data_IF_526950397507
#
_entry.id   IF_526950397507
#
_cell.length_a   1.000
_cell.length_b   1.000
_cell.length_c   1.000
_cell.angle_alpha   90.00
_cell.angle_beta   90.00
_cell.angle_gamma   90.00
#
_symmetry.space_group_name_H-M   'P 1'
#
loop_
_entity.id
_entity.type
_entity.pdbx_description
1 polymer ?
#
# COMPACT_ATOMS: atom_id res chain seq x y z
N UNK A 1 8.76 19.25 0.96
CA UNK A 1 7.48 19.51 0.04
C UNK A 1 6.90 17.77 0.10
N UNK A 2 8.35 16.23 -0.63
CA UNK A 2 7.19 15.37 -0.94
C UNK A 2 6.84 14.72 -0.24
N UNK A 3 7.36 14.66 1.29
CA UNK A 3 6.86 14.14 2.48
C UNK A 3 5.70 14.80 3.32
N UNK A 4 5.51 16.00 3.05
CA UNK A 4 4.45 16.69 3.26
C UNK A 4 2.98 16.83 2.80
N UNK A 5 3.23 16.77 1.47
CA UNK A 5 2.34 15.76 0.09
C UNK A 5 1.57 14.56 1.26
N UNK A 6 2.69 13.58 1.55
CA UNK A 6 1.94 12.67 2.00
C UNK A 6 1.45 12.42 3.01
N UNK A 7 1.66 13.30 4.03
CA UNK A 7 1.07 13.33 5.12
C UNK A 7 -0.09 14.12 5.17
N UNK A 8 -0.26 15.04 4.44
CA UNK A 8 -1.19 15.80 4.19
C UNK A 8 -2.59 15.06 3.55
N UNK A 9 -2.22 14.12 2.95
CA UNK A 9 -3.11 12.74 1.84
C UNK A 9 -3.83 12.20 3.03
N UNK A 10 -2.57 11.78 3.50
CA UNK A 10 -3.13 10.66 4.84
C UNK A 10 -4.16 11.12 5.74
N UNK A 11 -4.06 12.86 5.83
CA UNK A 11 -5.22 13.34 6.69
C UNK A 11 -5.99 14.13 6.35
N UNK A 12 -6.47 13.74 5.26
CA UNK A 12 -7.81 14.05 4.02
C UNK A 12 -7.35 15.11 3.46
N UNK A 13 -6.43 15.97 4.06
CA UNK A 13 -6.37 17.63 3.18
C UNK A 13 -5.67 17.29 1.67
N UNK A 14 -7.01 16.77 0.59
CA UNK A 14 -6.69 16.62 -0.55
C UNK A 14 -5.92 17.52 -0.96
N UNK A 15 -6.24 18.66 -1.29
CA UNK A 15 -5.96 19.93 -1.80
C UNK A 15 -4.40 20.58 -1.81
N UNK A 16 -4.18 20.73 -0.25
CA UNK A 16 -2.59 20.96 0.53
C UNK A 16 -1.38 20.06 -0.03
N UNK A 17 -2.06 18.81 -0.43
CA UNK A 17 -1.14 17.30 -0.68
C UNK A 17 -0.80 17.80 -1.92
N UNK A 18 -1.73 18.04 -2.71
CA UNK A 18 -1.89 18.52 -4.57
C UNK A 18 -0.93 19.49 -4.30
N UNK A 19 -1.05 20.75 -3.69
CA UNK A 19 -0.33 21.97 -4.10
C UNK A 19 1.42 21.57 -3.47
N UNK A 20 0.90 20.88 -2.25
CA UNK A 20 2.75 20.29 -1.56
C UNK A 20 3.48 19.47 -2.85
N UNK A 21 2.68 18.44 -3.23
CA UNK A 21 2.99 18.17 -4.93
C UNK A 21 4.08 18.55 -5.97
N UNK A 22 2.84 19.49 -6.03
CA UNK A 22 3.05 20.38 -7.00
C UNK A 22 4.48 21.44 -6.53
N UNK A 23 4.74 21.78 -5.84
CA UNK A 23 5.57 22.82 -5.46
C UNK A 23 7.16 21.63 -5.33
N UNK A 24 7.12 19.99 -4.60
CA UNK A 24 7.96 19.54 -5.00
C UNK A 24 8.38 19.49 -6.53
N UNK A 25 7.73 19.17 -7.40
CA UNK A 25 7.81 19.04 -8.80
C UNK A 25 8.59 20.25 -9.60
N UNK A 26 8.48 21.47 -9.46
CA UNK A 26 8.60 22.55 -9.20
C UNK A 26 10.12 22.63 -8.98
N UNK A 27 10.17 22.10 -7.63
CA UNK A 27 11.72 22.39 -7.11
C UNK A 27 12.55 21.45 -7.52
N UNK A 28 12.00 20.23 -8.03
CA UNK A 28 12.80 18.84 -8.94
C UNK A 28 13.21 19.30 -10.00
N UNK A 29 12.09 20.02 -10.63
CA UNK A 29 12.97 20.81 -12.33
C UNK A 29 13.98 21.86 -11.84
N UNK A 30 13.72 22.90 -10.78
CA UNK A 30 14.73 23.79 -10.64
C UNK A 30 15.96 23.70 -10.08
N UNK A 31 16.38 22.38 -9.97
CA UNK A 31 17.38 21.49 -9.44
C UNK A 31 17.90 20.62 -10.59
N UNK A 32 17.28 20.54 -11.66
CA UNK A 32 17.49 19.36 -12.39
C UNK A 32 17.45 17.66 -11.57
N UNK A 33 16.85 17.73 -10.63
CA UNK A 33 16.64 16.22 -10.12
C UNK A 33 15.81 15.22 -10.32
N UNK A 34 15.92 14.49 -11.43
CA UNK A 34 14.98 13.45 -11.97
C UNK A 34 14.31 12.54 -10.99
N UNK A 35 15.36 12.40 -9.99
CA UNK A 35 14.59 11.57 -9.08
C UNK A 35 13.19 11.92 -8.29
N UNK A 36 13.74 13.24 -7.81
CA UNK A 36 12.61 14.03 -6.74
C UNK A 36 11.24 14.10 -8.22
N UNK A 37 11.82 14.54 -9.18
CA UNK A 37 10.56 14.33 -10.25
C UNK A 37 9.52 13.21 -10.48
N UNK A 38 10.47 12.30 -10.88
CA UNK A 38 9.85 10.74 -10.71
C UNK A 38 9.25 11.06 -8.90
N UNK A 39 9.59 10.87 -8.08
CA UNK A 39 8.71 10.97 -7.12
C UNK A 39 7.05 11.71 -6.99
N UNK A 40 7.30 12.84 -7.52
CA UNK A 40 5.90 13.46 -7.64
C UNK A 40 4.70 13.04 -8.38
N UNK A 41 5.52 11.88 -9.59
CA UNK A 41 4.86 11.33 -10.36
C UNK A 41 3.90 9.62 -9.85
N UNK A 42 4.72 9.61 -8.54
CA UNK A 42 4.86 8.41 -7.84
C UNK A 42 3.45 8.65 -6.90
N UNK A 43 3.69 10.29 -6.45
CA UNK A 43 2.75 10.68 -5.46
C UNK A 43 1.30 10.64 -5.63
N UNK A 44 1.41 10.97 -7.22
CA UNK A 44 0.11 11.42 -8.38
C UNK A 44 -0.38 10.07 -8.56
N UNK A 45 0.47 9.28 -8.59
CA UNK A 45 -0.44 7.47 -8.80
C UNK A 45 -0.81 7.22 -8.20
N UNK A 46 -0.04 7.31 -6.64
CA UNK A 46 -0.77 6.87 -5.33
C UNK A 46 -2.18 7.40 -5.05
N UNK A 47 -2.35 9.02 -4.88
CA UNK A 47 -3.80 9.70 -4.81
C UNK A 47 -4.53 9.05 -6.05
N UNK A 48 -4.05 8.91 -7.04
CA UNK A 48 -4.84 8.27 -7.95
C UNK A 48 -5.39 6.77 -7.71
N UNK A 49 -4.63 6.09 -7.21
CA UNK A 49 -5.26 4.69 -6.95
C UNK A 49 -5.90 4.82 -5.99
N UNK A 50 -5.76 5.46 -4.26
CA UNK A 50 -6.60 6.09 -3.61
C UNK A 50 -8.33 6.20 -4.17
N UNK A 51 -8.05 7.18 -5.23
CA UNK A 51 -9.44 7.73 -5.59
C UNK A 51 -10.33 6.72 -6.59
N UNK A 52 -9.77 5.67 -6.84
CA UNK A 52 -10.20 4.68 -7.85
C UNK A 52 -9.71 4.71 -9.25
N UNK A 53 -9.25 6.04 -9.30
CA UNK A 53 -9.13 6.43 -10.82
C UNK A 53 -7.53 5.68 -11.43
N UNK A 54 -8.14 3.91 -11.63
CA UNK A 54 -6.87 3.61 -11.72
C UNK A 54 -5.79 3.48 -13.17
N UNK A 55 -6.59 4.16 -13.99
CA UNK A 55 -5.97 4.39 -15.09
C UNK A 55 -5.26 5.47 -15.43
N UNK A 56 -5.63 6.06 -14.65
CA UNK A 56 -4.43 7.94 -14.27
C UNK A 56 -3.37 6.86 -13.27
N UNK A 57 -3.51 6.24 -12.43
CA UNK A 57 -2.51 5.16 -11.39
C UNK A 57 -1.39 5.14 -12.40
N UNK A 58 -1.83 3.62 -13.48
CA UNK A 58 -0.98 3.52 -14.48
C UNK A 58 -0.54 5.04 -15.13
N UNK A 59 -0.91 5.58 -16.17
CA UNK A 59 -0.68 6.96 -16.58
C UNK A 59 0.60 7.46 -15.46
N UNK A 60 0.43 7.93 -14.88
CA UNK A 60 1.38 8.74 -13.79
C UNK A 60 2.34 7.82 -13.57
N UNK A 61 2.37 6.63 -13.13
CA UNK A 61 3.30 5.20 -13.27
C UNK A 61 4.77 5.32 -14.34
N UNK A 62 3.63 5.40 -15.65
CA UNK A 62 4.27 4.87 -16.84
C UNK A 62 5.45 6.30 -17.17
N UNK A 63 4.58 7.73 -16.44
CA UNK A 63 5.05 8.40 -16.82
C UNK A 63 6.30 9.01 -16.31
N UNK A 64 6.03 9.00 -15.14
CA UNK A 64 6.98 9.42 -14.12
C UNK A 64 8.46 7.65 -14.02
N UNK A 65 8.00 6.47 -14.85
CA UNK A 65 9.40 5.55 -15.43
C UNK A 65 9.98 6.09 -15.77
N UNK A 66 9.11 7.00 -17.21
CA UNK A 66 10.05 7.79 -18.24
C UNK A 66 11.26 8.51 -17.43
N UNK A 67 10.98 9.32 -16.75
CA UNK A 67 11.87 10.40 -16.04
C UNK A 67 13.13 9.37 -15.17
N UNK A 68 13.10 8.65 -14.39
CA UNK A 68 14.16 8.14 -13.51
C UNK A 68 14.16 7.23 -13.40
N UNK A 69 13.92 5.60 -14.88
CA UNK A 69 13.98 4.12 -14.25
C UNK A 69 14.89 3.54 -13.73
N UNK A 70 16.09 3.89 -13.48
CA UNK A 70 17.34 3.06 -12.98
C UNK A 70 17.18 3.61 -11.46
N UNK A 71 16.16 4.57 -10.32
CA UNK A 71 16.17 4.55 -9.40
C UNK A 71 14.93 3.78 -8.06
N UNK A 72 15.60 4.17 -7.12
CA UNK A 72 13.99 4.12 -5.96
C UNK A 72 12.95 4.35 -6.76
N UNK A 73 12.40 5.54 -6.81
CA UNK A 73 11.41 6.30 -7.64
C UNK A 73 10.83 5.30 -8.80
N UNK A 74 12.06 4.75 -9.56
CA UNK A 74 11.65 4.02 -10.74
C UNK A 74 10.89 2.56 -10.33
N UNK A 75 11.49 1.81 -9.30
CA UNK A 75 11.38 0.90 -9.20
C UNK A 75 10.07 0.80 -7.95
N UNK A 76 9.81 2.14 -7.67
CA UNK A 76 8.23 2.00 -6.70
C UNK A 76 7.27 2.58 -7.75
N UNK A 77 8.05 3.28 -8.55
CA UNK A 77 6.52 3.53 -9.92
C UNK A 77 6.23 2.38 -10.93
N UNK A 78 7.30 1.39 -11.05
CA UNK A 78 6.60 0.18 -11.69
C UNK A 78 5.73 -0.69 -10.72
N UNK A 79 6.47 -0.53 -9.24
CA UNK A 79 5.58 -1.54 -8.39
C UNK A 79 3.84 -0.83 -8.51
N UNK A 80 3.51 0.91 -8.51
CA UNK A 80 2.70 1.87 -8.66
C UNK A 80 1.67 1.04 -9.74
N UNK A 81 2.23 0.76 -11.36
CA UNK A 81 1.56 0.72 -11.99
C UNK A 81 0.81 -1.07 -11.46
N UNK A 82 2.04 -1.52 -11.54
CA UNK A 82 1.32 -3.06 -10.86
C UNK A 82 -0.03 -2.69 -10.35
N UNK A 83 -0.08 -2.69 -9.43
CA UNK A 83 -1.45 -1.54 -8.53
C UNK A 83 -2.33 -1.47 -9.23
N UNK A 84 -2.12 -0.41 -9.50
CA UNK A 84 -3.23 0.10 -11.11
C UNK A 84 -3.72 -1.21 -11.48
N UNK A 85 -2.87 -1.86 -12.44
CA UNK A 85 -3.44 -2.83 -13.45
C UNK A 85 -3.99 -3.85 -12.62
N UNK A 86 -3.80 -4.41 -11.41
CA UNK A 86 -4.35 -5.24 -10.12
C UNK A 86 -5.52 -5.09 -9.95
N UNK A 87 -5.93 -3.73 -9.89
CA UNK A 87 -7.60 -3.10 -9.27
C UNK A 87 -7.98 -3.19 -10.82
N UNK A 88 -7.52 -3.11 -12.03
CA UNK A 88 -8.60 -3.07 -13.46
C UNK A 88 -8.57 -4.72 -13.59
N UNK A 89 -8.11 -5.18 -12.71
CA UNK A 89 -8.14 -6.87 -12.93
C UNK A 89 -7.37 -7.78 -14.10
N UNK A 90 -6.23 -6.87 -14.68
CA UNK A 90 -5.31 -7.34 -15.77
C UNK A 90 -4.23 -7.79 -15.42
N UNK A 91 -3.97 -9.24 -14.66
CA UNK A 91 -3.15 -10.08 -14.04
C UNK A 91 -1.87 -10.38 -14.79
N UNK A 92 -2.09 -9.91 -16.32
CA UNK A 92 -0.96 -10.42 -17.26
C UNK A 92 0.20 -9.00 -16.91
N UNK A 93 -0.38 -7.45 -17.36
CA UNK A 93 0.35 -6.18 -16.61
C UNK A 93 0.59 -6.08 -15.44
N UNK A 94 -0.37 -6.23 -14.62
CA UNK A 94 0.56 -6.79 -13.39
C UNK A 94 1.34 -7.28 -13.13
N UNK A 95 1.81 -8.49 -13.43
CA UNK A 95 3.00 -9.70 -13.13
C UNK A 95 4.09 -8.88 -13.76
N UNK A 96 3.97 -8.42 -14.98
CA UNK A 96 4.76 -7.72 -16.54
C UNK A 96 5.54 -6.48 -15.33
N UNK A 97 4.79 -5.41 -14.65
CA UNK A 97 5.20 -4.72 -13.94
C UNK A 97 5.96 -4.93 -12.64
N UNK A 98 5.13 -5.97 -11.83
CA UNK A 98 6.30 -6.14 -10.95
C UNK A 98 8.03 -6.98 -10.93
N UNK A 99 7.60 -7.90 -12.10
CA UNK A 99 8.65 -8.09 -12.89
C UNK A 99 9.73 -7.02 -13.40
N UNK A 100 9.02 -6.02 -14.14
CA UNK A 100 10.15 -4.71 -13.88
C UNK A 100 10.51 -4.42 -12.41
N UNK A 101 9.52 -3.84 -11.20
CA UNK A 101 10.33 -3.68 -10.37
C UNK A 101 11.24 -4.21 -9.93
N UNK A 102 11.24 -5.92 -9.90
CA UNK A 102 12.20 -7.20 -8.92
C UNK A 102 13.28 -6.46 -10.10
N UNK A 103 13.44 -6.63 -11.48
CA UNK A 103 14.92 -6.45 -12.39
C UNK A 103 15.07 -5.19 -11.48
N UNK A 104 14.44 -4.04 -11.73
CA UNK A 104 14.81 -3.09 -11.48
C UNK A 104 15.46 -2.61 -10.01
N UNK A 105 15.14 -3.58 -8.94
CA UNK A 105 15.57 -3.56 -7.31
C UNK A 105 16.77 -4.23 -7.63
N UNK A 106 17.23 -5.33 -8.04
CA UNK A 106 18.20 -6.30 -8.37
C UNK A 106 19.37 -5.46 -9.12
N UNK A 107 19.30 -4.08 -9.59
CA UNK A 107 20.23 -3.68 -10.24
C UNK A 107 20.51 -2.26 -9.35
N UNK A 108 19.53 -1.99 -8.46
CA UNK A 108 20.19 -0.80 -7.13
C UNK A 108 21.35 -1.58 -6.38
N UNK A 109 22.23 -0.31 -5.80
CA UNK A 109 22.97 -1.11 -4.68
C UNK A 109 21.95 -0.93 -3.32
N UNK A 110 22.49 -1.89 -2.38
CA UNK A 110 21.90 -1.72 -1.29
C UNK A 110 21.71 -0.67 -0.77
N UNK A 111 20.67 -0.07 -0.04
CA UNK A 111 20.47 1.48 0.38
C UNK A 111 21.21 1.15 1.84
N UNK A 112 22.20 2.12 2.02
CA UNK A 112 22.90 2.36 3.51
C UNK A 112 21.39 3.11 4.59
N UNK A 113 20.47 3.52 4.61
CA UNK A 113 19.10 3.99 4.94
C UNK A 113 17.74 3.22 4.71
N UNK A 114 17.65 1.75 4.38
CA UNK A 114 16.59 1.30 3.93
C UNK A 114 15.23 1.94 4.88
N UNK A 115 15.00 2.40 6.34
CA UNK A 115 14.39 2.71 7.14
C UNK A 115 13.72 4.45 6.44
N UNK A 116 15.07 5.01 5.03
CA UNK A 116 14.17 6.18 4.56
C UNK A 116 12.63 6.11 3.74
N UNK A 117 11.40 7.33 3.87
CA UNK A 117 10.36 6.93 3.24
C UNK A 117 10.91 6.66 1.64
N UNK A 118 11.92 7.51 0.77
CA UNK A 118 11.86 7.55 -0.44
C UNK A 118 12.53 6.64 -1.19
N UNK A 119 13.30 5.84 -0.20
CA UNK A 119 14.40 4.60 -0.52
C UNK A 119 13.31 2.98 -0.77
N UNK A 120 13.35 2.15 -1.70
CA UNK A 120 13.25 0.85 -2.32
C UNK A 120 13.90 0.09 -1.80
N UNK A 121 13.25 -1.43 -0.82
CA UNK A 121 13.57 -2.27 -0.34
C UNK A 121 13.23 -3.34 -0.66
N UNK A 122 13.67 -4.62 -0.99
CA UNK A 122 13.16 -5.59 -1.07
C UNK A 122 12.01 -6.63 -0.31
N UNK A 123 11.91 -6.03 1.10
CA UNK A 123 10.54 -5.73 1.80
C UNK A 123 9.27 -5.30 1.39
N UNK A 124 9.64 -4.04 0.73
CA UNK A 124 8.54 -3.04 -0.18
C UNK A 124 7.81 -3.39 -1.50
N UNK A 125 9.16 -4.52 -2.16
CA UNK A 125 8.80 -5.13 -3.09
C UNK A 125 7.79 -6.66 -2.89
N UNK A 126 7.96 -7.21 -1.70
CA UNK A 126 7.13 -8.14 -1.21
C UNK A 126 5.63 -7.71 -0.69
N UNK A 127 5.82 -6.95 0.10
CA UNK A 127 4.46 -5.93 0.35
C UNK A 127 3.65 -5.96 -0.60
N UNK A 128 4.34 -4.63 -1.24
CA UNK A 128 2.96 -4.88 -2.94
C UNK A 128 2.79 -5.76 -3.51
N UNK A 129 3.31 -6.26 -3.38
CA UNK A 129 2.86 -7.63 -4.41
C UNK A 129 1.95 -8.41 -3.73
N UNK A 130 2.37 -8.69 -2.83
CA UNK A 130 1.37 -9.30 -1.68
C UNK A 130 -0.04 -8.35 -1.82
N UNK A 131 -0.08 -7.05 -2.16
CA UNK A 131 -1.24 -6.41 -1.88
C UNK A 131 -1.96 -6.73 -3.41
N UNK A 132 -0.92 -6.51 -4.45
CA UNK A 132 -1.31 -6.58 -6.22
C UNK A 132 -2.02 -8.29 -6.49
N UNK A 133 -1.66 -9.31 -5.37
CA UNK A 133 -2.41 -10.82 -5.98
C UNK A 133 -3.39 -10.51 -4.58
N UNK A 134 -3.61 -10.07 -3.77
CA UNK A 134 -4.66 -9.89 -2.74
C UNK A 134 -5.93 -9.39 -4.02
N UNK A 135 -6.30 -8.35 -4.54
CA UNK A 135 -6.88 -7.45 -5.30
C UNK A 135 -6.86 -8.61 -6.84
N UNK A 136 -5.89 -9.79 -7.34
CA UNK A 136 -6.42 -10.11 -8.24
C UNK A 136 -6.58 -11.72 -7.98
N UNK A 137 -7.23 -11.93 -6.36
CA UNK A 137 -7.78 -13.28 -6.14
C UNK A 137 -6.67 -14.55 -6.15
N UNK A 138 -5.41 -14.24 -5.99
CA UNK A 138 -4.52 -15.34 -5.88
C UNK A 138 -4.12 -15.48 -4.71
N UNK A 139 -4.22 -16.50 -4.19
CA UNK A 139 -4.41 -16.76 -2.44
C UNK A 139 -2.99 -17.57 -2.43
N UNK A 140 -2.37 -18.28 -3.11
CA UNK A 140 -1.32 -18.57 -3.07
C UNK A 140 0.14 -17.78 -3.40
N UNK A 141 -0.56 -16.67 -4.21
CA UNK A 141 0.91 -15.54 -4.22
C UNK A 141 0.85 -14.59 -3.52
N UNK A 142 -0.39 -14.49 -2.66
CA UNK A 142 -0.50 -13.63 -1.51
C UNK A 142 0.11 -13.99 -0.48
N UNK A 143 0.05 -15.57 0.22
CA UNK A 143 1.16 -16.28 1.19
C UNK A 143 2.40 -16.04 0.68
N UNK A 144 2.93 -16.65 -0.26
CA UNK A 144 4.38 -16.46 -0.72
C UNK A 144 5.03 -15.12 -0.29
N UNK A 145 4.31 -13.75 -0.36
CA UNK A 145 5.25 -12.09 -0.06
C UNK A 145 4.59 -12.03 1.03
N UNK A 146 3.59 -12.35 1.45
CA UNK A 146 3.28 -11.83 3.22
C UNK A 146 3.67 -12.11 3.95
N UNK A 147 4.04 -13.63 4.12
CA UNK A 147 4.85 -14.68 5.02
C UNK A 147 6.18 -13.81 5.50
N UNK A 148 6.81 -13.60 3.80
CA UNK A 148 8.18 -12.93 3.87
C UNK A 148 8.18 -11.91 4.55
N UNK A 149 7.24 -10.75 4.43
CA UNK A 149 6.80 -9.39 5.46
C UNK A 149 6.58 -9.39 6.74
N UNK A 150 5.65 -10.53 7.12
CA UNK A 150 5.14 -10.43 9.26
C UNK A 150 6.44 -10.62 9.64
N UNK A 151 7.35 -11.72 8.53
CA UNK A 151 8.31 -12.61 9.13
C UNK A 151 9.73 -11.57 9.38
N UNK A 152 9.75 -10.61 8.64
CA UNK A 152 10.55 -9.41 8.61
C UNK A 152 10.26 -8.34 9.55
N UNK A 153 8.96 -7.84 9.95
CA UNK A 153 8.20 -6.94 10.37
C UNK A 153 8.33 -7.35 12.26
N UNK A 154 8.00 -8.64 12.48
CA UNK A 154 8.14 -9.76 13.56
C UNK A 154 9.98 -10.17 13.75
N UNK A 155 10.76 -9.70 13.03
CA UNK A 155 12.22 -9.90 13.23
C UNK A 155 12.58 -10.17 14.78
N UNK A 156 12.18 -8.90 15.26
CA UNK A 156 12.56 -8.29 16.35
C UNK A 156 11.72 -8.76 17.92
N UNK A 157 11.73 -9.57 18.51
CA UNK A 157 10.60 -10.19 19.90
C UNK A 157 10.30 -8.99 20.35
N UNK A 158 9.06 -8.37 20.71
CA UNK A 158 8.79 -6.95 21.52
C UNK A 158 8.44 -5.67 20.89
N UNK A 159 9.32 -5.90 19.70
CA UNK A 159 8.84 -4.87 18.56
C UNK A 159 8.08 -5.05 17.09
N UNK A 160 7.47 -4.20 16.92
CA UNK A 160 7.06 -4.29 15.44
C UNK A 160 7.70 -3.34 14.59
N UNK A 161 8.05 -3.79 13.45
CA UNK A 161 8.62 -2.69 12.74
C UNK A 161 7.86 -2.23 11.42
N UNK A 162 7.96 -1.18 10.90
CA UNK A 162 7.10 -0.77 9.69
C UNK A 162 5.40 -1.34 10.21
N UNK A 163 4.90 -0.23 10.88
CA UNK A 163 3.58 -0.78 11.86
C UNK A 163 2.56 -1.19 10.60
N UNK A 164 2.48 -0.06 9.42
CA UNK A 164 1.81 0.13 8.77
C UNK A 164 1.79 -0.82 7.91
N UNK A 165 2.97 -1.13 7.50
CA UNK A 165 3.37 -2.70 6.38
C UNK A 165 2.92 -3.04 6.82
N UNK A 166 3.08 -3.59 8.05
CA UNK A 166 2.77 -5.45 8.74
C UNK A 166 1.04 -4.94 8.75
N UNK A 167 0.00 -3.59 8.92
CA UNK A 167 -1.39 -3.86 8.83
C UNK A 167 -1.93 -4.29 8.23
N UNK A 168 -1.50 -3.99 6.79
CA UNK A 168 -2.05 -3.76 5.77
C UNK A 168 -1.30 -5.02 5.05
N UNK A 169 -0.30 -5.96 5.35
CA UNK A 169 -0.29 -7.34 4.98
C UNK A 169 -0.78 -8.13 5.73
N UNK A 170 -1.60 -8.03 6.74
CA UNK A 170 -2.69 -8.67 7.40
C UNK A 170 -3.43 -8.52 7.20
N UNK A 171 -4.44 -7.15 6.30
CA UNK A 171 -5.15 -7.20 5.55
C UNK A 171 -5.39 -8.29 4.31
N UNK A 172 -3.96 -8.12 3.38
CA UNK A 172 -3.76 -8.91 2.40
C UNK A 172 -4.58 -10.62 3.02
N UNK A 173 -3.78 -10.56 3.70
CA UNK A 173 -3.62 -12.14 4.15
C UNK A 173 -5.77 -12.52 4.63
N UNK A 174 -6.03 -11.57 5.34
CA UNK A 174 -7.55 -11.49 5.32
C UNK A 174 -8.60 -11.60 4.35
N UNK A 175 -7.93 -11.04 3.02
CA UNK A 175 -8.44 -11.05 1.91
C UNK A 175 -8.32 -11.96 1.35
N UNK A 176 -7.23 -13.28 1.45
CA UNK A 176 -6.93 -14.05 1.13
C UNK A 176 -7.43 -15.22 1.93
N UNK A 177 -7.77 -15.30 3.25
CA UNK A 177 -8.06 -15.76 3.61
C UNK A 177 -9.94 -15.96 3.19
N UNK A 178 -10.58 -14.67 2.85
CA UNK A 178 -11.94 -14.47 2.73
C UNK A 178 -11.84 -15.67 1.62
N UNK A 179 -11.20 -15.74 0.66
CA UNK A 179 -11.04 -15.72 -1.25
C UNK A 179 -10.74 -17.62 -0.26
N UNK A 180 -10.22 -18.10 0.49
CA UNK A 180 -10.35 -19.72 1.19
C UNK A 180 -11.85 -19.91 1.63
N UNK A 181 -12.07 -19.15 2.15
CA UNK A 181 -13.58 -19.92 3.21
C UNK A 181 -13.42 -19.30 4.35
N UNK A 182 -12.17 -19.28 5.37
CA UNK A 182 -11.68 -19.09 5.93
C UNK A 182 -12.03 -18.29 6.89
N UNK A 183 -13.28 -18.05 7.48
CA UNK A 183 -14.20 -16.87 7.99
C UNK A 183 -12.95 -16.32 9.19
N UNK A 184 -13.15 -17.19 10.30
CA UNK A 184 -12.07 -17.21 11.82
C UNK A 184 -10.64 -16.37 11.20
N UNK A 185 -9.96 -16.76 10.65
CA UNK A 185 -8.35 -16.48 9.97
C UNK A 185 -8.89 -14.62 9.40
N UNK A 186 -9.82 -14.74 8.13
CA UNK A 186 -10.33 -13.26 7.86
C UNK A 186 -10.24 -12.38 8.83
N UNK A 187 -11.27 -12.50 10.02
CA UNK A 187 -11.58 -11.49 11.41
C UNK A 187 -10.21 -11.68 11.92
N UNK A 188 -9.87 -12.42 12.54
CA UNK A 188 -8.50 -12.52 12.96
C UNK A 188 -7.26 -11.34 12.46
N UNK A 189 -6.79 -11.54 11.00
CA UNK A 189 -6.20 -10.75 10.82
C UNK A 189 -6.86 -9.14 10.68
N UNK A 190 -7.72 -9.02 9.97
CA UNK A 190 -8.77 -7.67 10.11
C UNK A 190 -8.27 -7.09 11.60
N UNK A 191 -8.44 -7.62 12.94
CA UNK A 191 -8.60 -7.61 14.06
C UNK A 191 -6.78 -7.18 14.45
N UNK A 192 -5.86 -8.11 14.00
CA UNK A 192 -5.06 -7.64 14.25
C UNK A 192 -4.11 -6.32 13.47
N UNK A 193 -4.82 -6.06 12.46
CA UNK A 193 -4.57 -4.88 11.27
C UNK A 193 -5.10 -3.66 12.21
N UNK A 194 -6.40 -3.79 12.52
CA UNK A 194 -7.00 -2.63 13.54
C UNK A 194 -6.28 -2.66 14.95
N UNK A 195 -5.26 -2.86 15.45
CA UNK A 195 -4.51 -3.14 16.47
C UNK A 195 -3.66 -2.41 16.58
N UNK A 196 -2.82 -2.15 15.23
CA UNK A 196 -1.82 -1.26 14.69
C UNK A 196 -1.77 0.09 15.54
N UNK A 197 -0.36 0.21 16.09
CA UNK A 197 0.15 1.54 17.12
C UNK A 197 -0.48 2.87 16.04
N UNK A 198 0.17 2.86 14.96
CA UNK A 198 -0.11 3.90 14.01
C UNK A 198 -1.21 3.30 12.88
N UNK A 199 -2.65 4.08 12.83
CA UNK A 199 -3.50 4.37 11.89
C UNK A 199 -3.27 5.71 11.59
N UNK A 200 -3.23 4.95 9.95
CA UNK A 200 -3.12 5.88 8.61
C UNK A 200 -4.48 5.81 8.27
N UNK A 201 -5.08 6.65 7.71
CA UNK A 201 -6.09 7.33 6.78
C UNK A 201 -6.19 5.97 5.24
N UNK A 202 -4.98 5.68 5.21
CA UNK A 202 -4.66 4.71 3.92
C UNK A 202 -4.79 3.16 4.48
N UNK A 203 -4.35 2.93 5.68
CA UNK A 203 -4.47 1.68 6.40
C UNK A 203 -6.06 1.36 7.11
N UNK A 204 -7.02 2.48 7.39
CA UNK A 204 -8.92 1.64 7.85
C UNK A 204 -9.16 1.77 6.35
N UNK A 205 -8.82 2.30 4.78
CA UNK A 205 -9.41 2.29 3.63
C UNK A 205 -9.15 0.83 3.39
N UNK A 206 -8.22 -0.16 3.96
CA UNK A 206 -7.76 -1.22 3.04
C UNK A 206 -8.44 -2.13 4.09
N UNK A 207 -8.73 -1.47 5.30
CA UNK A 207 -9.19 -2.50 6.35
C UNK A 207 -11.06 -2.75 6.29
N UNK A 208 -11.40 -1.15 5.48
CA UNK A 208 -12.73 -0.97 4.46
C UNK A 208 -13.11 -2.37 4.10
N UNK A 209 -12.03 -2.37 2.74
CA UNK A 209 -11.73 -3.64 1.60
C UNK A 209 -12.27 -5.06 2.35
N UNK A 210 -11.61 -5.19 3.63
CA UNK A 210 -11.39 -6.38 4.22
C UNK A 210 -12.89 -6.96 4.86
N UNK A 211 -13.26 -5.80 5.36
CA UNK A 211 -14.73 -5.86 5.60
C UNK A 211 -15.98 -5.82 4.70
N UNK A 212 -15.82 -5.32 3.67
CA UNK A 212 -16.68 -4.87 2.97
C UNK A 212 -17.06 -6.64 2.30
N UNK A 213 -15.11 -7.21 2.21
CA UNK A 213 -15.32 -8.72 1.71
C UNK A 213 -15.84 -9.95 2.67
N UNK A 214 -15.57 -9.42 3.72
CA UNK A 214 -16.23 -10.33 5.22
C UNK A 214 -17.46 -10.46 4.32
N UNK A 215 -18.58 -9.15 5.23
CA UNK A 215 -19.99 -9.06 4.60
C UNK A 215 -20.43 -9.57 3.93
N UNK A 216 -19.92 -10.09 2.91
CA UNK A 216 -20.16 -9.70 1.35
C UNK A 216 -20.48 -11.36 1.50
N UNK A 217 -19.30 -12.36 1.93
CA UNK A 217 -19.03 -13.75 1.83
C UNK A 217 -19.84 -14.15 2.69
N UNK A 218 -19.77 -13.86 3.82
CA UNK A 218 -20.20 -14.32 5.50
C UNK A 218 -21.64 -13.25 5.91
N UNK A 219 -22.59 -13.24 5.23
CA UNK A 219 -23.31 -11.95 5.88
C UNK A 219 -24.49 -12.45 6.88
N UNK A 220 -24.39 -13.98 7.41
CA UNK A 220 -25.03 -14.10 8.36
C UNK A 220 -24.29 -14.61 9.09
N UNK A 221 -23.08 -14.55 9.18
CA UNK A 221 -22.34 -15.16 10.70
C UNK A 221 -21.89 -14.15 11.32
N UNK A 222 -22.06 -14.41 12.90
CA UNK A 222 -22.01 -13.68 14.09
C UNK A 222 -20.38 -13.00 13.85
N UNK A 223 -19.68 -13.89 13.49
CA UNK A 223 -18.59 -13.14 13.93
C UNK A 223 -17.98 -11.96 12.69
N UNK A 224 -18.06 -12.08 11.48
CA UNK A 224 -18.66 -11.31 10.81
C UNK A 224 -18.91 -9.76 11.12
N UNK A 225 -20.25 -9.75 12.03
CA UNK A 225 -20.73 -8.11 12.40
C UNK A 225 -19.64 -8.19 13.57
N UNK A 226 -19.59 -9.01 14.19
CA UNK A 226 -18.25 -8.69 15.79
C UNK A 226 -17.10 -8.17 15.07
N UNK A 227 -16.71 -8.76 13.70
CA UNK A 227 -15.51 -7.68 12.99
C UNK A 227 -15.84 -6.20 12.47
N UNK A 228 -17.21 -6.55 11.79
CA UNK A 228 -17.74 -5.01 11.13
C UNK A 228 -18.02 -4.10 12.62
N UNK A 229 -18.86 -4.32 13.49
CA UNK A 229 -19.00 -3.19 14.86
C UNK A 229 -17.27 -3.21 15.59
N UNK A 230 -16.38 -3.66 15.67
CA UNK A 230 -14.70 -3.47 15.88
C UNK A 230 -14.21 -2.43 14.61
N UNK A 231 -14.41 -2.67 13.81
CA UNK A 231 -14.03 -1.51 12.75
C UNK A 231 -14.93 -0.24 12.45
N UNK A 232 -16.10 -0.47 12.66
CA UNK A 232 -16.89 0.82 12.06
C UNK A 232 -16.67 1.95 13.80
N UNK A 233 -16.21 1.24 14.89
CA UNK A 233 -15.90 2.00 16.32
C UNK A 233 -14.26 2.38 16.33
N UNK A 234 -13.41 1.61 15.62
CA UNK A 234 -12.44 1.77 15.11
C UNK A 234 -12.38 3.46 14.32
N UNK A 235 -13.13 3.25 13.08
CA UNK A 235 -13.21 4.00 11.98
C UNK A 235 -13.74 5.71 12.88
N UNK A 236 -14.81 5.17 13.78
CA UNK A 236 -15.20 6.50 14.08
C UNK A 236 -13.94 7.29 15.36
N UNK A 237 -13.48 6.70 16.12
CA UNK A 237 -12.44 7.14 16.73
C UNK A 237 -11.59 7.53 15.90
N UNK A 238 -11.13 7.35 14.64
CA UNK A 238 -10.48 8.28 14.21
C UNK A 238 -10.87 9.83 13.85
N UNK A 239 -12.17 9.65 13.31
CA UNK A 239 -13.02 10.69 12.84
C UNK A 239 -13.01 11.79 13.93
N UNK A 240 -13.35 10.99 15.56
CA UNK A 240 -13.56 12.41 16.68
C UNK A 240 -11.89 12.84 17.10
N UNK A 241 -10.69 12.40 16.18
CA UNK A 241 -9.53 12.85 16.66
C UNK A 241 -9.43 12.15 18.33
N UNK A 242 -9.98 11.77 18.87
CA UNK A 242 -9.33 10.92 20.67
C UNK A 242 -8.59 10.54 20.64
N UNK A 243 -7.40 10.39 20.81
CA UNK A 243 -6.56 9.82 21.16
C UNK A 243 -6.93 8.24 22.18
N UNK A 244 -6.41 6.89 21.97
CA UNK A 244 -7.01 6.43 22.71
C UNK A 244 -5.25 6.46 23.74
#
# INVERSE_FOLDING_TARGET
TLLLSCLQFDMGHSEAAEESRDAAFQLGHAAEHQEIIAWTFEISAWFALVDGRYDDTVAYARAGLLVAPNTSAGVQLAVQEAKGWSRIGNAEQAERALQRGAIGLANLPTPSHPEHHFVFDAAKLSFYAATCWAWLARPDRVREHAEAVVAQCLAVPGRERWPVRLAETRVDLGLMAVQEGELEAACHFGVLALGSHRRAGSTLGRVNELDAAVMAAFPDAPEARDFHDQFTAARRSLELGTPE
#
